data_IF_327729339750
#
_entry.id   IF_327729339750
#
_cell.length_a   1.000
_cell.length_b   1.000
_cell.length_c   1.000
_cell.angle_alpha   90.00
_cell.angle_beta   90.00
_cell.angle_gamma   90.00
#
_symmetry.space_group_name_H-M   'P 1'
#
loop_
_entity.id
_entity.type
_entity.pdbx_description
1 polymer ?
#
# COMPACT_ATOMS: atom_id res chain seq x y z
N UNK A 1 15.25 4.29 2.30
CA UNK A 1 14.37 3.42 3.31
C UNK A 1 15.32 3.07 4.16
N UNK A 2 14.53 2.77 5.46
CA UNK A 2 15.10 1.96 6.94
C UNK A 2 15.64 0.90 6.71
N UNK A 3 16.60 0.40 7.50
CA UNK A 3 17.32 -1.33 7.64
C UNK A 3 15.97 -2.32 7.64
N UNK A 4 15.14 -1.82 8.32
CA UNK A 4 13.70 -2.95 8.26
C UNK A 4 12.65 -2.45 6.92
N UNK A 5 12.66 -1.49 6.38
CA UNK A 5 12.22 -1.44 4.91
C UNK A 5 12.96 -2.71 3.90
N UNK A 6 14.27 -2.24 3.68
CA UNK A 6 15.23 -2.54 2.92
C UNK A 6 15.15 -4.31 3.37
N UNK A 7 15.44 -4.70 4.24
CA UNK A 7 14.83 -6.16 4.69
C UNK A 7 13.59 -7.08 4.24
N UNK A 8 12.61 -6.23 4.66
CA UNK A 8 11.51 -6.29 3.79
C UNK A 8 11.08 -6.61 2.41
N UNK A 9 11.28 -5.48 1.49
CA UNK A 9 11.80 -5.53 0.21
C UNK A 9 12.35 -6.28 -0.51
N UNK A 10 13.74 -6.83 0.46
CA UNK A 10 14.99 -8.05 -0.22
C UNK A 10 13.45 -9.12 0.34
N UNK A 11 13.07 -9.36 0.72
CA UNK A 11 12.22 -10.73 1.75
C UNK A 11 10.99 -10.58 0.28
N UNK A 12 10.53 -9.91 -0.07
CA UNK A 12 9.34 -9.63 -0.91
C UNK A 12 9.66 -10.09 -2.34
N UNK A 13 11.10 -9.71 -2.71
CA UNK A 13 11.45 -10.05 -4.16
C UNK A 13 11.98 -11.53 -3.85
N UNK A 14 12.56 -12.23 -3.17
CA UNK A 14 12.93 -13.59 -2.43
C UNK A 14 11.67 -14.48 -3.26
N UNK A 15 10.72 -13.88 -2.34
CA UNK A 15 8.84 -14.83 -2.45
C UNK A 15 8.69 -14.18 -3.95
N UNK A 16 8.81 -13.35 -4.65
CA UNK A 16 8.67 -13.05 -6.48
C UNK A 16 9.62 -13.89 -7.24
N UNK A 17 10.77 -14.60 -7.07
CA UNK A 17 11.47 -15.40 -7.61
C UNK A 17 11.33 -16.79 -7.31
N UNK A 18 11.07 -16.77 -5.74
CA UNK A 18 10.62 -18.52 -5.71
C UNK A 18 9.10 -18.54 -6.47
N UNK A 19 8.02 -17.91 -6.57
CA UNK A 19 6.88 -17.99 -7.18
C UNK A 19 6.97 -18.13 -8.80
N UNK A 20 7.79 -17.65 -9.50
CA UNK A 20 8.02 -17.62 -10.78
C UNK A 20 9.30 -19.43 -11.30
N UNK A 21 10.23 -19.22 -10.33
CA UNK A 21 11.08 -19.86 -10.71
C UNK A 21 10.58 -21.65 -10.13
N UNK A 22 9.33 -21.56 -9.47
CA UNK A 22 8.62 -22.74 -8.80
C UNK A 22 7.31 -23.14 -9.61
N UNK A 23 7.12 -21.69 -10.50
CA UNK A 23 5.49 -22.13 -11.07
C UNK A 23 4.46 -22.27 -10.83
N UNK A 24 4.69 -21.57 -9.66
CA UNK A 24 3.07 -21.36 -8.36
C UNK A 24 2.62 -19.83 -8.99
N UNK A 25 1.32 -19.89 -7.97
CA UNK A 25 1.00 -18.75 -7.56
C UNK A 25 1.45 -18.24 -6.11
N UNK A 26 1.78 -17.02 -5.95
CA UNK A 26 2.25 -16.62 -4.66
C UNK A 26 1.64 -15.38 -4.52
N UNK A 27 1.72 -14.76 -3.43
CA UNK A 27 0.90 -13.96 -2.64
C UNK A 27 1.99 -13.40 -1.07
N UNK A 28 2.62 -12.30 -1.30
CA UNK A 28 3.26 -11.28 -0.19
C UNK A 28 2.13 -10.70 0.60
N UNK A 29 1.96 -10.83 1.88
CA UNK A 29 0.75 -9.88 2.68
C UNK A 29 1.88 -9.14 3.47
N UNK A 30 2.12 -7.74 3.51
CA UNK A 30 2.57 -7.04 4.20
C UNK A 30 1.46 -6.51 5.02
N UNK A 31 1.98 -6.71 6.71
CA UNK A 31 1.20 -5.69 7.35
C UNK A 31 1.82 -4.29 7.52
N UNK A 32 1.49 -3.70 8.10
CA UNK A 32 1.93 -2.11 8.63
C UNK A 32 0.70 -1.42 9.07
N UNK A 33 0.86 -0.46 10.41
CA UNK A 33 -0.04 0.79 10.50
C UNK A 33 0.26 1.56 9.29
N UNK A 34 -0.58 2.89 9.83
CA UNK A 34 -0.36 4.05 8.76
C UNK A 34 1.27 4.52 9.21
N UNK A 35 1.76 5.16 7.98
CA UNK A 35 3.10 5.98 8.61
C UNK A 35 4.76 4.92 8.51
N UNK A 36 4.10 3.28 8.39
CA UNK A 36 5.25 2.43 8.24
C UNK A 36 6.32 2.67 6.96
N UNK A 37 5.68 3.22 5.89
CA UNK A 37 6.43 3.52 4.39
C UNK A 37 5.88 2.27 3.28
N UNK A 38 4.84 1.67 3.86
CA UNK A 38 4.03 0.53 2.42
C UNK A 38 4.80 1.25 1.24
N UNK A 39 4.12 2.35 1.00
CA UNK A 39 4.19 2.70 -0.43
C UNK A 39 5.73 3.00 -0.93
N UNK A 40 6.52 2.95 0.02
CA UNK A 40 7.61 3.16 -0.18
C UNK A 40 8.78 2.01 -0.69
N UNK A 41 8.12 1.05 0.49
CA UNK A 41 8.62 -0.28 0.05
C UNK A 41 8.39 -0.65 -1.80
N UNK A 42 6.75 -0.49 -1.84
CA UNK A 42 6.22 -0.75 -3.00
C UNK A 42 6.90 -0.26 -4.19
N UNK A 43 7.36 1.03 -4.14
CA UNK A 43 8.15 1.78 -5.07
C UNK A 43 9.33 1.82 -5.42
N UNK A 44 10.23 0.98 -4.54
CA UNK A 44 11.68 1.07 -4.34
C UNK A 44 11.63 -1.03 -4.85
N UNK A 45 10.87 -1.86 -4.38
CA UNK A 45 10.65 -3.32 -5.40
C UNK A 45 10.48 -2.74 -6.51
N UNK A 46 9.37 -2.28 -7.19
CA UNK A 46 9.15 -1.85 -8.61
C UNK A 46 9.99 -1.64 -9.11
N UNK A 47 10.77 -0.65 -8.90
CA UNK A 47 11.99 0.05 -9.16
C UNK A 47 13.41 -0.83 -9.48
N UNK A 48 13.56 -1.63 -8.55
CA UNK A 48 14.44 -2.74 -8.27
C UNK A 48 14.00 -3.45 -9.45
N UNK A 49 12.85 -4.27 -9.76
CA UNK A 49 12.58 -4.66 -10.46
C UNK A 49 12.25 -4.42 -12.03
N UNK A 50 12.56 -3.37 -12.49
CA UNK A 50 12.24 -2.59 -13.45
C UNK A 50 13.84 -2.23 -13.98
N UNK A 51 14.55 -1.91 -13.21
CA UNK A 51 16.00 -1.66 -13.36
C UNK A 51 17.20 -3.25 -13.85
N UNK A 52 16.80 -3.49 -13.04
CA UNK A 52 17.56 -5.22 -12.95
C UNK A 52 16.92 -5.63 -14.67
N UNK A 53 16.12 -5.50 -15.48
CA UNK A 53 15.91 -5.82 -16.69
C UNK A 53 16.42 -4.82 -18.14
N UNK A 54 16.92 -3.76 -17.16
CA UNK A 54 17.98 -3.05 -18.02
C UNK A 54 19.14 -3.00 -18.16
N UNK A 55 20.15 -3.67 -16.72
CA UNK A 55 21.17 -3.68 -16.47
C UNK A 55 22.22 -4.45 -17.63
N UNK A 56 22.97 -4.04 -17.79
CA UNK A 56 24.25 -4.86 -18.82
C UNK A 56 24.91 -5.53 -17.99
N UNK A 57 25.26 -7.12 -18.63
CA UNK A 57 26.18 -7.08 -17.89
C UNK A 57 27.37 -6.90 -16.83
N UNK A 58 28.04 -5.67 -17.73
CA UNK A 58 29.13 -5.36 -17.24
C UNK A 58 29.29 -3.73 -15.87
N UNK A 59 28.29 -3.70 -15.51
CA UNK A 59 28.05 -2.68 -14.48
C UNK A 59 27.62 -3.22 -13.01
N UNK A 60 28.22 -4.35 -12.55
CA UNK A 60 28.18 -4.49 -11.03
C UNK A 60 29.45 -4.04 -10.51
N UNK A 61 29.66 -2.73 -10.47
CA UNK A 61 30.06 -2.30 -9.29
C UNK A 61 30.23 -2.83 -7.86
N UNK A 62 31.41 -2.97 -6.80
CA UNK A 62 31.72 -3.31 -5.96
C UNK A 62 30.07 -2.88 -5.18
N UNK A 63 29.55 -4.08 -4.56
CA UNK A 63 28.75 -3.33 -3.33
C UNK A 63 29.41 -4.33 -2.21
N UNK A 64 29.34 -3.32 -1.43
CA UNK A 64 30.13 -3.57 0.18
C UNK A 64 29.28 -5.04 1.05
N UNK A 65 27.75 -4.85 0.72
CA UNK A 65 26.76 -5.67 1.56
C UNK A 65 26.32 -6.94 0.98
N UNK A 66 26.51 -7.64 2.06
CA UNK A 66 26.08 -9.66 1.36
C UNK A 66 24.49 -9.30 1.30
N UNK A 67 23.92 -8.46 1.61
CA UNK A 67 22.07 -8.16 1.53
C UNK A 67 22.21 -8.13 0.00
N UNK A 68 22.74 -7.10 -0.56
CA UNK A 68 22.56 -6.34 -1.57
C UNK A 68 23.36 -7.14 -3.06
N UNK A 69 24.05 -8.20 -2.42
CA UNK A 69 24.78 -9.10 -3.14
C UNK A 69 23.50 -10.14 -4.00
N UNK A 70 23.37 -10.78 -2.94
CA UNK A 70 22.13 -11.73 -3.03
C UNK A 70 21.11 -11.60 -3.87
N UNK A 71 20.50 -10.00 -3.43
CA UNK A 71 18.95 -9.28 -4.31
C UNK A 71 19.88 -9.20 -5.66
N UNK A 72 20.65 -8.97 -5.58
CA UNK A 72 21.50 -8.62 -7.10
C UNK A 72 21.33 -10.20 -7.91
N UNK A 73 22.09 -11.24 -7.48
CA UNK A 73 21.77 -12.81 -7.81
C UNK A 73 20.53 -13.10 -8.04
N UNK A 74 19.55 -12.82 -6.93
CA UNK A 74 17.98 -12.79 -7.19
C UNK A 74 17.27 -12.44 -8.18
N UNK A 75 18.15 -11.44 -8.48
CA UNK A 75 17.09 -10.00 -9.91
C UNK A 75 17.73 -10.87 -10.91
N UNK A 76 18.51 -11.56 -11.09
CA UNK A 76 19.21 -11.84 -11.62
C UNK A 76 18.66 -13.29 -12.72
N UNK A 77 18.44 -14.35 -11.74
CA UNK A 77 17.84 -15.30 -12.29
C UNK A 77 15.94 -14.98 -12.48
N UNK A 78 15.80 -13.68 -11.90
CA UNK A 78 14.76 -13.64 -12.19
C UNK A 78 14.30 -13.06 -13.32
N UNK A 79 15.37 -12.22 -13.97
CA UNK A 79 15.41 -11.70 -15.01
C UNK A 79 15.48 -12.75 -16.45
N UNK A 80 16.75 -13.96 -16.09
CA UNK A 80 16.47 -14.92 -16.89
C UNK A 80 15.06 -15.90 -17.15
N UNK A 81 15.13 -16.04 -16.35
CA UNK A 81 13.74 -16.79 -16.26
C UNK A 81 12.91 -15.88 -17.17
N UNK A 82 12.23 -14.73 -16.66
CA UNK A 82 11.62 -14.05 -17.67
C UNK A 82 11.51 -14.08 -19.34
N UNK A 83 13.22 -13.90 -19.75
CA UNK A 83 13.62 -13.80 -20.88
C UNK A 83 13.03 -15.18 -21.32
N UNK A 84 13.27 -16.11 -20.98
CA UNK A 84 13.20 -17.56 -21.08
C UNK A 84 11.39 -17.94 -21.54
N UNK A 85 10.56 -17.48 -20.24
CA UNK A 85 9.65 -18.40 -20.42
C UNK A 85 8.49 -17.12 -21.23
N UNK A 86 9.05 -16.12 -20.68
CA UNK A 86 7.65 -15.50 -21.79
C UNK A 86 8.20 -15.01 -23.44
N UNK A 87 9.42 -15.62 -23.56
CA UNK A 87 9.48 -15.55 -25.51
C UNK A 87 9.72 -13.90 -25.41
N UNK A 88 10.38 -13.77 -24.94
CA UNK A 88 10.57 -11.31 -25.31
C UNK A 88 9.28 -10.94 -25.20
N UNK A 89 8.60 -11.35 -24.54
CA UNK A 89 6.89 -10.25 -24.03
C UNK A 89 7.94 -9.74 -22.78
N UNK A 90 7.69 -8.18 -22.97
CA UNK A 90 7.77 -7.56 -21.53
C UNK A 90 7.62 -8.09 -20.20
N UNK A 91 8.08 -7.68 -19.36
CA UNK A 91 7.70 -8.28 -18.11
C UNK A 91 6.27 -7.41 -17.34
N UNK A 92 5.23 -7.13 -16.93
CA UNK A 92 4.01 -6.30 -16.67
C UNK A 92 3.93 -6.61 -14.93
N UNK A 93 4.19 -4.94 -15.02
CA UNK A 93 3.81 -5.27 -13.46
C UNK A 93 2.83 -3.99 -13.13
N UNK A 94 1.50 -4.40 -12.21
CA UNK A 94 0.74 -2.91 -12.42
C UNK A 94 0.99 -2.68 -10.77
N UNK A 95 0.43 -1.80 -10.31
CA UNK A 95 0.21 -0.77 -8.75
C UNK A 95 -1.22 -0.74 -8.83
N UNK A 96 -2.09 -1.40 -8.17
CA UNK A 96 -3.36 -1.11 -7.89
C UNK A 96 -3.73 -0.43 -6.84
N UNK A 97 -4.75 1.18 -7.13
CA UNK A 97 -5.19 1.98 -5.90
C UNK A 97 -6.09 2.01 -6.18
N UNK A 98 -7.25 1.46 -4.90
CA UNK A 98 -8.28 1.22 -4.77
C UNK A 98 -9.23 2.91 -5.00
N UNK A 99 -8.05 4.05 -4.50
CA UNK A 99 -8.61 5.25 -3.70
C UNK A 99 -8.30 6.21 -5.32
N UNK A 100 -9.41 6.52 -6.13
CA UNK A 100 -9.39 6.94 -7.33
C UNK A 100 -8.55 7.95 -7.26
N UNK A 101 -8.88 9.28 -6.30
CA UNK A 101 -8.35 10.79 -6.04
C UNK A 101 -6.79 10.54 -6.25
N UNK A 102 -6.43 9.75 -5.34
CA UNK A 102 -4.46 9.37 -5.19
C UNK A 102 -4.32 8.45 -6.57
N UNK A 103 -4.82 8.01 -7.35
CA UNK A 103 -3.93 7.20 -8.50
C UNK A 103 -3.39 8.53 -9.49
N UNK A 104 -4.09 9.28 -9.66
CA UNK A 104 -3.53 10.68 -9.77
C UNK A 104 -2.30 11.37 -10.12
N UNK A 105 -2.17 11.05 -8.41
CA UNK A 105 -1.19 12.27 -7.91
C UNK A 105 -0.22 10.75 -8.03
N UNK A 106 -0.20 9.84 -7.94
CA UNK A 106 0.89 8.74 -7.94
C UNK A 106 1.23 8.44 -9.17
N UNK A 107 0.36 8.37 -10.34
CA UNK A 107 0.64 8.46 -11.77
C UNK A 107 1.72 9.41 -12.26
N UNK A 108 1.57 10.56 -11.51
CA UNK A 108 2.48 12.12 -11.86
C UNK A 108 3.63 11.37 -11.65
N UNK A 109 3.86 10.99 -10.00
CA UNK A 109 5.15 10.64 -9.70
C UNK A 109 5.71 9.54 -10.39
N UNK A 110 5.10 8.58 -10.60
CA UNK A 110 5.80 7.47 -11.14
C UNK A 110 6.29 8.14 -12.72
N UNK A 111 5.82 8.66 -13.44
CA UNK A 111 5.71 9.49 -14.73
C UNK A 111 7.17 10.82 -14.48
N UNK A 112 7.65 11.23 -13.38
CA UNK A 112 8.63 11.92 -12.93
C UNK A 112 10.13 10.87 -12.56
N UNK A 113 9.65 10.39 -11.86
CA UNK A 113 10.87 9.23 -11.29
C UNK A 113 11.57 8.57 -12.55
N UNK A 114 10.80 8.49 -13.50
CA UNK A 114 11.48 7.84 -14.73
C UNK A 114 11.80 6.52 -14.34
N UNK A 115 12.95 5.72 -15.05
CA UNK A 115 13.67 4.82 -14.53
C UNK A 115 12.84 3.75 -14.47
N UNK A 116 12.31 3.27 -15.52
CA UNK A 116 10.98 2.41 -15.93
C UNK A 116 9.94 2.17 -15.12
N UNK A 117 9.52 3.42 -14.34
CA UNK A 117 8.67 3.78 -13.70
C UNK A 117 7.28 4.44 -14.76
N UNK A 118 6.24 4.16 -15.26
CA UNK A 118 5.46 4.73 -15.57
C UNK A 118 3.89 4.59 -15.47
N UNK A 119 3.42 5.89 -15.88
CA UNK A 119 2.16 6.49 -15.69
C UNK A 119 0.60 5.19 -15.54
N UNK A 120 1.22 4.52 -16.67
CA UNK A 120 0.04 3.08 -17.28
C UNK A 120 0.13 2.18 -16.20
N UNK A 121 1.33 2.09 -15.14
CA UNK A 121 1.56 1.05 -14.08
C UNK A 121 0.63 1.17 -12.84
N UNK A 122 0.21 2.56 -13.32
CA UNK A 122 -0.65 2.85 -11.63
C UNK A 122 -2.41 2.80 -12.09
N UNK A 123 -3.02 2.11 -12.08
CA UNK A 123 -4.16 1.23 -12.18
C UNK A 123 -5.45 1.37 -11.02
N UNK A 124 -6.78 1.35 -11.31
CA UNK A 124 -7.53 0.89 -10.38
C UNK A 124 -8.31 -1.12 -10.41
N UNK A 125 -8.51 -1.04 -9.05
CA UNK A 125 -9.11 -2.67 -9.04
C UNK A 125 -9.76 -2.99 -10.31
N UNK A 126 -10.75 -1.89 -11.07
CA UNK A 126 -11.72 -2.63 -12.37
C UNK A 126 -10.74 -2.98 -13.24
N UNK A 127 -9.25 -2.32 -13.22
CA UNK A 127 -8.53 -2.46 -14.45
C UNK A 127 -7.70 -3.31 -14.41
N UNK A 128 -7.46 -4.48 -13.72
CA UNK A 128 -6.66 -5.31 -13.21
C UNK A 128 -6.99 -6.28 -14.72
N UNK A 129 -8.21 -6.49 -14.97
CA UNK A 129 -8.41 -7.46 -16.12
C UNK A 129 -8.51 -6.84 -17.36
N UNK A 130 -7.26 -5.68 -17.63
CA UNK A 130 -7.11 -4.82 -19.05
C UNK A 130 -6.20 -5.57 -19.70
N UNK A 131 -5.01 -6.54 -18.60
CA UNK A 131 -3.55 -6.96 -19.02
C UNK A 131 -3.69 -7.99 -18.33
N UNK A 132 -2.35 -8.74 -18.85
CA UNK A 132 -2.00 -10.06 -18.33
C UNK A 132 -0.60 -9.71 -17.31
N UNK A 133 -0.98 -9.39 -16.08
CA UNK A 133 0.06 -8.89 -15.21
C UNK A 133 0.69 -9.80 -14.83
N UNK A 134 2.42 -9.90 -14.80
CA UNK A 134 2.76 -11.09 -13.90
C UNK A 134 2.54 -10.63 -12.15
N UNK A 135 2.96 -9.55 -12.38
CA UNK A 135 2.57 -8.51 -10.51
C UNK A 135 1.94 -7.68 -10.34
N UNK A 136 0.87 -7.93 -9.37
CA UNK A 136 0.48 -6.83 -8.90
C UNK A 136 0.67 -6.55 -7.79
N UNK A 137 1.13 -4.92 -7.59
CA UNK A 137 1.19 -4.72 -5.84
C UNK A 137 -0.08 -3.71 -5.73
N UNK A 138 -0.38 -3.59 -4.47
CA UNK A 138 -1.77 -3.45 -4.53
C UNK A 138 -1.36 -2.47 -2.91
N UNK A 139 -1.55 -1.45 -3.15
CA UNK A 139 -1.72 -0.51 -1.70
C UNK A 139 -3.12 -0.46 -0.97
N UNK A 140 -2.86 -0.27 0.20
CA UNK A 140 -4.44 0.14 0.96
C UNK A 140 -5.36 -0.80 0.41
N UNK A 141 -4.77 -2.49 0.47
CA UNK A 141 -5.43 -3.25 0.16
C UNK A 141 -6.93 -3.77 0.90
N UNK A 142 -6.54 -3.75 2.27
CA UNK A 142 -8.25 -2.89 3.29
C UNK A 142 -9.21 -2.28 2.55
N UNK A 143 -8.73 -1.62 1.45
CA UNK A 143 -10.01 -1.00 0.98
C UNK A 143 -10.50 -1.75 -0.61
N UNK A 144 -10.11 -2.58 -0.94
CA UNK A 144 -10.76 -3.20 -1.58
C UNK A 144 -12.11 -4.03 -1.36
N UNK A 145 -12.95 -3.96 -2.23
CA UNK A 145 -14.41 -3.68 -2.11
C UNK A 145 -15.28 -5.09 -2.40
N UNK A 146 -16.15 -5.19 -1.88
CA UNK A 146 -17.25 -5.88 -1.89
C UNK A 146 -18.62 -5.65 -2.30
N UNK A 147 -19.23 -6.34 -3.29
CA UNK A 147 -20.23 -6.01 -3.90
C UNK A 147 -21.88 -5.19 -2.73
N UNK A 148 -20.98 -3.94 -2.19
CA UNK A 148 -22.36 -3.48 -0.66
C UNK A 148 -21.79 -1.79 -0.99
N UNK A 149 -22.99 -1.27 -1.34
CA UNK A 149 -22.87 0.06 -0.76
C UNK A 149 -21.59 0.95 -1.79
N UNK A 150 -21.97 0.39 -3.16
CA UNK A 150 -20.58 0.85 -4.56
C UNK A 150 -21.35 2.14 -5.12
N UNK A 151 -20.65 3.09 -5.69
CA UNK A 151 -21.37 3.93 -6.36
C UNK A 151 -21.53 3.53 -7.58
N UNK A 152 -20.94 2.42 -7.95
CA UNK A 152 -20.97 2.11 -9.44
C UNK A 152 -21.26 0.31 -9.34
N UNK A 153 -22.27 -0.39 -9.69
CA UNK A 153 -21.82 -1.78 -9.62
C UNK A 153 -22.30 -2.08 -10.77
N UNK A 154 -22.51 -1.47 -12.09
CA UNK A 154 -22.56 -1.57 -13.41
C UNK A 154 -20.77 -1.78 -13.67
N UNK A 155 -19.37 -1.48 -13.10
CA UNK A 155 -17.97 -1.79 -13.33
C UNK A 155 -17.94 -2.70 -12.64
N UNK A 156 -18.69 -3.24 -11.55
CA UNK A 156 -18.54 -4.11 -10.49
C UNK A 156 -18.28 -5.83 -11.00
N UNK A 157 -19.91 -5.62 -11.68
CA UNK A 157 -20.83 -6.71 -12.03
C UNK A 157 -19.84 -6.48 -13.39
N UNK A 158 -19.62 -5.81 -14.76
CA UNK A 158 -18.69 -6.51 -15.50
C UNK A 158 -17.39 -7.20 -15.59
N UNK A 159 -16.69 -6.20 -14.78
CA UNK A 159 -15.31 -6.92 -14.39
C UNK A 159 -15.34 -8.55 -14.07
N UNK A 160 -16.37 -8.36 -12.62
CA UNK A 160 -16.67 -9.84 -12.18
C UNK A 160 -16.71 -11.05 -13.58
N UNK A 161 -17.75 -10.57 -14.25
CA UNK A 161 -18.60 -11.40 -15.56
C UNK A 161 -17.03 -11.78 -16.23
N UNK A 162 -16.38 -10.90 -16.87
CA UNK A 162 -14.87 -11.24 -17.24
C UNK A 162 -13.99 -11.90 -17.13
N UNK A 163 -13.69 -12.15 -15.00
CA UNK A 163 -13.06 -13.08 -14.44
C UNK A 163 -14.02 -14.63 -14.76
N UNK A 164 -14.99 -14.12 -15.00
CA UNK A 164 -15.47 -15.60 -14.47
C UNK A 164 -16.33 -16.12 -13.52
N UNK A 165 -16.53 -14.42 -12.75
CA UNK A 165 -17.22 -15.11 -11.29
C UNK A 165 -18.29 -14.14 -10.94
N UNK A 166 -19.29 -14.66 -10.07
CA UNK A 166 -20.41 -14.28 -9.59
C UNK A 166 -19.59 -12.87 -9.00
N UNK A 167 -20.84 -11.71 -9.28
CA UNK A 167 -20.86 -10.22 -9.23
C UNK A 167 -21.48 -10.57 -7.37
N UNK A 168 -22.13 -11.42 -6.79
CA UNK A 168 -23.14 -11.40 -6.06
C UNK A 168 -22.18 -11.63 -4.60
N UNK A 169 -20.80 -12.76 -5.21
CA UNK A 169 -20.43 -13.63 -4.05
C UNK A 169 -18.56 -13.65 -3.99
N UNK A 170 -18.17 -12.51 -5.37
CA UNK A 170 -16.68 -12.09 -5.01
C UNK A 170 -16.62 -10.78 -5.08
N UNK A 171 -15.47 -10.69 -4.82
CA UNK A 171 -14.82 -9.32 -4.35
C UNK A 171 -13.60 -8.79 -5.13
N UNK A 172 -13.42 -7.45 -4.77
CA UNK A 172 -11.95 -7.04 -5.51
C UNK A 172 -10.62 -7.36 -5.42
N UNK A 173 -10.63 -8.11 -4.07
CA UNK A 173 -9.03 -8.98 -3.87
C UNK A 173 -9.09 -10.70 -4.63
N UNK A 174 -10.56 -10.92 -5.19
CA UNK A 174 -10.33 -11.96 -6.11
C UNK A 174 -9.94 -11.64 -7.05
N UNK A 175 -10.34 -10.76 -7.84
CA UNK A 175 -9.73 -9.88 -9.09
C UNK A 175 -8.77 -9.87 -8.97
N UNK A 176 -7.79 -9.30 -8.26
CA UNK A 176 -6.24 -8.64 -8.01
C UNK A 176 -5.54 -10.42 -8.26
N UNK A 177 -5.87 -11.61 -7.20
CA UNK A 177 -5.52 -12.65 -6.88
C UNK A 177 -5.72 -13.59 -8.11
N UNK A 178 -6.94 -13.24 -9.04
CA UNK A 178 -6.44 -14.17 -10.47
C UNK A 178 -5.96 -13.47 -11.56
N UNK A 179 -5.74 -12.36 -11.35
CA UNK A 179 -5.24 -11.59 -12.38
C UNK A 179 -3.57 -11.02 -12.62
N UNK A 180 -2.72 -11.72 -11.93
CA UNK A 180 -1.45 -11.46 -11.33
C UNK A 180 -0.66 -13.14 -11.02
N UNK A 181 0.27 -13.36 -11.69
CA UNK A 181 1.27 -14.80 -11.02
C UNK A 181 2.05 -14.58 -9.33
N UNK A 182 2.15 -13.30 -9.23
CA UNK A 182 2.23 -12.53 -8.04
C UNK A 182 1.66 -11.67 -7.53
N UNK A 183 0.95 -11.41 -6.35
CA UNK A 183 0.49 -10.56 -5.45
C UNK A 183 1.37 -9.93 -4.82
N UNK A 184 1.56 -8.60 -4.36
CA UNK A 184 2.45 -7.97 -2.98
C UNK A 184 1.14 -7.02 -2.54
N UNK A 185 0.40 -7.72 -1.57
CA UNK A 185 -0.57 -6.81 -0.79
C UNK A 185 -0.43 -6.08 0.28
N UNK A 186 -0.19 -4.74 0.25
CA UNK A 186 -0.03 -3.73 1.34
C UNK A 186 -1.80 -3.91 2.47
N UNK A 187 -0.97 -4.07 3.95
CA UNK A 187 -2.61 -4.23 4.39
C UNK A 187 -2.16 -3.41 5.49
N UNK A 188 -3.31 -2.55 5.84
CA UNK A 188 -3.86 -2.41 7.17
C UNK A 188 -5.00 -2.35 7.70
N UNK A 189 -5.07 -3.37 9.15
CA UNK A 189 -6.11 -3.98 9.69
C UNK A 189 -7.06 -3.03 10.29
N UNK A 190 -6.38 -1.82 11.11
CA UNK A 190 -7.06 -0.89 11.18
C UNK A 190 -7.77 0.32 10.66
N UNK A 191 -7.65 0.31 9.26
CA UNK A 191 -7.91 1.44 8.39
C UNK A 191 -8.83 0.74 6.97
N UNK A 192 -10.01 0.07 7.57
CA UNK A 192 -10.95 -0.77 7.20
C UNK A 192 -12.24 -0.21 7.88
N UNK A 193 -12.47 1.07 7.24
CA UNK A 193 -13.83 2.00 7.51
C UNK A 193 -15.15 1.85 6.95
N UNK A 194 -15.64 1.50 5.58
CA UNK A 194 -16.18 1.60 4.53
C UNK A 194 -16.84 0.07 4.79
N UNK A 195 -18.55 0.11 4.68
CA UNK A 195 -19.65 -1.24 4.95
C UNK A 195 -19.31 -1.81 3.26
N UNK A 196 -18.17 -1.32 2.55
CA UNK A 196 -17.77 -1.50 0.92
C UNK A 196 -16.65 -2.75 1.43
N UNK A 197 -16.16 -2.10 2.18
CA UNK A 197 -14.22 -2.77 2.89
C UNK A 197 -13.93 -3.91 3.23
N UNK A 198 -13.48 -4.80 3.14
CA UNK A 198 -13.75 -6.26 3.25
C UNK A 198 -13.67 -6.60 5.10
N UNK A 199 -14.36 -7.23 5.89
CA UNK A 199 -13.93 -7.48 6.71
C UNK A 199 -12.50 -8.31 6.97
N UNK A 200 -11.92 -8.09 8.32
CA UNK A 200 -10.35 -8.87 8.35
C UNK A 200 -10.90 -10.56 8.49
N UNK A 201 -12.28 -11.24 8.42
CA UNK A 201 -12.15 -12.26 8.60
C UNK A 201 -12.09 -12.58 6.99
N UNK A 202 -13.74 -11.81 6.33
CA UNK A 202 -13.99 -11.85 4.84
C UNK A 202 -12.09 -11.64 3.76
N UNK A 203 -11.45 -10.72 4.10
CA UNK A 203 -9.80 -10.53 3.69
C UNK A 203 -9.18 -12.26 4.03
N UNK A 204 -9.26 -12.68 4.99
CA UNK A 204 -8.66 -13.66 5.82
C UNK A 204 -9.07 -14.91 5.18
N UNK A 205 -10.59 -15.02 4.78
CA UNK A 205 -11.17 -16.40 3.93
C UNK A 205 -10.92 -16.21 2.56
N UNK A 206 -10.67 -15.25 1.68
CA UNK A 206 -10.12 -15.08 0.78
C UNK A 206 -8.84 -15.61 0.53
N UNK A 207 -7.89 -15.03 1.33
CA UNK A 207 -6.70 -14.88 1.01
C UNK A 207 -6.52 -16.28 1.19
N UNK A 208 -6.76 -16.85 2.20
CA UNK A 208 -6.88 -18.82 2.43
C UNK A 208 -7.77 -19.93 1.12
N UNK A 209 -8.44 -18.88 0.35
CA UNK A 209 -9.42 -19.80 -0.96
C UNK A 209 -8.24 -19.44 -1.77
N UNK A 210 -7.23 -18.98 -2.31
CA UNK A 210 -6.39 -18.43 -3.35
C UNK A 210 -5.01 -18.76 -2.92
N UNK A 211 -4.63 -19.12 -1.38
CA UNK A 211 -3.09 -19.26 -0.88
C UNK A 211 -2.81 -20.37 -0.94
N UNK A 212 -1.87 -20.61 -2.35
CA UNK A 212 -1.00 -22.23 -2.57
C UNK A 212 0.48 -21.39 -2.62
N UNK A 213 1.02 -20.34 -1.88
CA UNK A 213 2.25 -19.79 -1.60
C UNK A 213 1.90 -18.46 -0.78
N UNK A 214 1.52 -18.72 0.49
CA UNK A 214 1.35 -16.91 1.01
C UNK A 214 2.45 -16.57 2.07
N UNK A 215 3.51 -15.55 2.13
CA UNK A 215 3.91 -14.96 2.87
C UNK A 215 3.27 -13.87 3.87
N UNK A 216 4.17 -13.83 4.85
CA UNK A 216 3.65 -12.94 5.51
C UNK A 216 5.05 -11.82 6.43
N UNK A 217 4.84 -10.34 5.91
CA UNK A 217 5.61 -9.89 6.58
C UNK A 217 5.18 -8.43 7.31
N UNK A 218 5.90 -7.94 8.13
CA UNK A 218 5.65 -7.03 9.04
C UNK A 218 6.34 -5.70 9.23
N UNK A 219 5.78 -4.39 8.46
CA UNK A 219 6.41 -3.21 8.71
C UNK A 219 5.93 -2.09 10.15
N UNK A 220 6.57 -2.15 11.49
CA UNK A 220 6.70 -1.86 12.73
C UNK A 220 7.07 -0.59 13.18
N UNK A 221 8.48 0.05 12.33
CA UNK A 221 8.62 1.24 12.33
C UNK A 221 7.67 2.18 12.27
N UNK A 222 7.29 3.40 12.74
CA UNK A 222 6.53 4.40 12.78
C UNK A 222 6.92 5.38 11.88
N UNK A 223 7.04 6.10 10.54
CA UNK A 223 8.02 6.97 10.06
C UNK A 223 7.73 8.67 10.50
N UNK A 224 5.95 8.41 9.84
CA UNK A 224 5.16 9.57 9.68
C UNK A 224 4.98 10.67 10.97
N UNK A 225 4.73 10.07 12.36
CA UNK A 225 5.02 10.49 13.79
C UNK A 225 5.94 10.59 14.30
N UNK A 226 6.28 11.97 14.96
CA UNK A 226 7.18 11.80 15.62
C UNK A 226 7.14 11.19 17.52
N UNK A 227 6.04 10.96 17.44
CA UNK A 227 5.65 10.31 18.88
C UNK A 227 5.97 8.99 18.77
N UNK A 228 6.15 8.40 17.61
CA UNK A 228 6.54 6.70 17.16
C UNK A 228 5.48 5.87 17.69
N UNK A 229 5.80 4.42 18.36
CA UNK A 229 4.83 3.45 18.91
C UNK A 229 4.18 3.98 20.04
N UNK A 230 4.75 4.61 21.16
CA UNK A 230 3.54 4.94 22.28
C UNK A 230 2.63 6.07 21.59
N UNK A 231 2.85 6.86 20.82
CA UNK A 231 1.59 7.55 20.47
C UNK A 231 0.30 6.78 20.07
N UNK A 232 0.68 5.66 18.88
CA UNK A 232 0.19 4.44 18.48
C UNK A 232 -0.80 4.06 19.38
N UNK A 233 0.00 3.07 20.36
CA UNK A 233 -0.70 2.29 21.16
C UNK A 233 -1.34 3.31 22.03
N UNK A 234 -1.07 4.58 22.66
CA UNK A 234 -2.15 5.24 23.58
C UNK A 234 -3.59 6.05 22.72
N UNK A 235 -3.24 6.19 21.04
CA UNK A 235 -4.40 6.27 20.68
C UNK A 235 -4.77 4.94 20.23
N UNK A 236 -4.65 3.10 20.07
CA UNK A 236 -5.22 2.51 20.12
C UNK A 236 -5.70 1.98 20.97
N UNK A 237 -5.32 2.59 22.58
CA UNK A 237 -6.40 2.49 23.97
C UNK A 237 -6.89 3.31 23.96
N UNK A 238 -7.18 4.57 23.40
CA UNK A 238 -8.08 5.26 23.72
C UNK A 238 -9.66 4.91 22.97
N UNK A 239 -8.87 4.36 21.46
CA UNK A 239 -10.50 3.97 20.57
C UNK A 239 -10.90 2.74 20.94
N UNK A 240 -10.23 1.63 21.53
CA UNK A 240 -10.66 0.57 22.17
C UNK A 240 -11.20 0.96 23.43
N UNK A 241 -11.47 1.67 24.34
CA UNK A 241 -12.56 2.06 24.95
C UNK A 241 -11.20 0.98 26.58
N UNK A 242 -10.39 0.63 26.38
CA UNK A 242 -9.49 0.50 27.54
C UNK A 242 -9.01 1.77 28.33
N UNK A 243 -9.46 1.92 29.28
CA UNK A 243 -8.56 2.62 30.67
C UNK A 243 -7.35 2.82 30.76
N UNK A 244 -7.35 4.13 30.06
CA UNK A 244 -6.05 4.36 29.85
C UNK A 244 -5.70 6.11 30.67
N UNK A 245 -5.17 5.90 31.14
CA UNK A 245 -4.48 7.25 32.07
C UNK A 245 -3.80 8.03 31.23
N UNK A 246 -4.18 9.24 31.39
CA UNK A 246 -3.33 10.46 29.74
C UNK A 246 -1.83 10.14 30.02
N UNK A 247 -1.40 9.67 28.56
CA UNK A 247 0.92 9.57 29.10
C UNK A 247 1.30 10.67 27.93
N UNK A 248 2.23 11.39 29.01
CA UNK A 248 2.95 12.51 28.19
C UNK A 248 3.77 11.89 27.66
N UNK A 249 3.77 12.13 25.87
CA UNK A 249 4.72 11.53 24.92
C UNK A 249 6.07 12.20 24.99
N UNK A 250 6.72 11.39 25.25
CA UNK A 250 8.23 11.84 25.17
C UNK A 250 8.69 13.40 23.43
N UNK A 251 8.94 14.36 23.73
CA UNK A 251 9.30 14.80 22.31
C UNK A 251 8.12 15.59 21.27
N UNK A 252 6.56 15.27 22.03
CA UNK A 252 5.30 14.45 21.05
C UNK A 252 3.64 15.58 22.09
N UNK A 253 4.01 16.56 21.53
CA UNK A 253 2.62 17.13 22.18
C UNK A 253 1.10 16.99 21.51
N UNK A 254 0.91 16.28 22.45
CA UNK A 254 -0.33 15.56 22.05
C UNK A 254 -2.03 16.37 23.04
N UNK A 255 -2.57 17.64 22.59
CA UNK A 255 -3.64 18.38 22.83
C UNK A 255 -5.22 17.87 22.46
N UNK A 256 -5.89 18.01 23.79
CA UNK A 256 -7.24 17.72 23.33
C UNK A 256 -8.03 19.08 23.64
N UNK A 257 -9.27 19.50 22.79
CA UNK A 257 -9.48 20.44 23.13
C UNK A 257 -10.63 20.33 23.08
N UNK A 258 -11.67 20.50 23.88
CA UNK A 258 -13.63 21.33 24.19
C UNK A 258 -14.05 21.99 23.40
N UNK A 259 -13.45 22.90 22.69
CA UNK A 259 -13.99 23.93 22.04
C UNK A 259 -13.17 24.01 20.31
N UNK A 260 -13.15 23.91 19.69
CA UNK A 260 -12.72 24.03 18.38
C UNK A 260 -12.05 25.60 18.29
N UNK A 261 -12.12 26.27 18.81
CA UNK A 261 -11.75 27.56 18.83
C UNK A 261 -10.54 28.04 19.42
N UNK A 262 -10.69 27.14 20.55
CA UNK A 262 -8.91 27.14 21.80
C UNK A 262 -8.30 25.88 20.18
N UNK A 263 -8.50 24.97 19.79
CA UNK A 263 -7.91 24.48 18.98
C UNK A 263 -7.19 25.54 18.12
N UNK A 264 -8.19 26.12 16.82
CA UNK A 264 -7.61 27.14 16.19
C UNK A 264 -6.29 27.90 16.79
N UNK A 265 -6.64 28.43 17.88
CA UNK A 265 -6.11 29.80 18.87
C UNK A 265 -4.33 28.91 18.67
N UNK A 266 -4.69 27.69 19.63
CA UNK A 266 -3.42 26.98 19.69
C UNK A 266 -2.84 26.61 18.35
N UNK A 267 -3.28 26.14 17.20
CA UNK A 267 -2.97 25.89 16.00
C UNK A 267 -2.12 27.17 15.75
N UNK A 268 -2.74 28.82 15.69
CA UNK A 268 -2.21 30.12 15.60
C UNK A 268 -1.00 30.05 16.08
N UNK A 269 -0.93 30.19 17.20
CA UNK A 269 0.00 30.34 18.31
C UNK A 269 1.04 29.62 18.02
N UNK A 270 1.23 28.32 17.76
CA UNK A 270 1.94 27.52 16.96
C UNK A 270 2.98 27.42 15.68
N UNK A 271 1.64 28.18 14.97
CA UNK A 271 2.17 28.58 13.48
C UNK A 271 3.15 29.68 13.55
N UNK A 272 3.39 30.08 14.66
CA UNK A 272 4.18 31.57 14.48
C UNK A 272 5.28 31.63 14.74
N UNK A 273 5.39 29.96 15.32
CA UNK A 273 7.29 30.06 15.76
C UNK A 273 7.49 28.42 14.58
N UNK A 274 6.70 28.38 13.72
CA UNK A 274 6.96 26.66 13.24
C UNK A 274 6.81 27.19 11.29
N UNK A 275 7.58 27.06 10.12
CA UNK A 275 7.20 27.34 8.96
C UNK A 275 6.49 25.85 8.44
N UNK A 276 6.14 25.42 8.90
CA UNK A 276 4.99 24.14 8.77
C UNK A 276 4.43 23.13 9.67
N UNK A 277 3.09 23.53 9.64
CA UNK A 277 2.20 22.73 10.83
C UNK A 277 1.34 21.99 9.74
N UNK A 278 1.16 20.16 10.20
CA UNK A 278 0.63 19.93 9.21
C UNK A 278 -0.69 19.68 9.99
N UNK A 279 -2.11 20.26 9.59
CA UNK A 279 -3.41 20.15 10.35
C UNK A 279 -3.88 19.21 9.71
N UNK A 280 -4.54 18.08 11.03
CA UNK A 280 -5.55 17.47 10.90
C UNK A 280 -6.64 17.58 12.12
N UNK A 281 -7.88 17.77 11.46
CA UNK A 281 -9.22 18.47 11.73
C UNK A 281 -10.01 16.88 11.40
N UNK A 282 -10.20 15.77 12.66
CA UNK A 282 -11.31 15.13 12.91
C UNK A 282 -12.51 16.03 13.75
N UNK A 283 -13.66 16.22 12.42
CA UNK A 283 -14.66 16.59 13.39
C UNK A 283 -15.77 15.22 13.60
N UNK A 284 -16.03 14.80 14.91
CA UNK A 284 -16.88 14.55 15.86
C UNK A 284 -18.17 15.50 15.55
N UNK A 285 -19.29 15.57 14.87
CA UNK A 285 -20.37 16.73 14.54
C UNK A 285 -21.66 15.70 14.34
N UNK A 286 -22.30 15.43 15.05
CA UNK A 286 -23.82 14.97 14.82
C UNK A 286 -24.65 16.48 14.03
N UNK A 287 -25.02 16.32 12.81
CA UNK A 287 -25.43 16.30 11.65
C UNK A 287 -25.87 18.04 12.21
N UNK A 288 -25.06 19.04 11.89
CA UNK A 288 -25.16 20.55 10.96
C UNK A 288 -24.12 20.52 9.77
N UNK A 289 -24.85 20.62 8.79
CA UNK A 289 -23.41 21.45 7.97
C UNK A 289 -23.64 23.06 8.12
N UNK A 290 -22.21 23.48 8.84
CA UNK A 290 -21.74 24.93 8.55
C UNK A 290 -20.53 24.90 7.41
N UNK A 291 -20.85 25.62 6.36
CA UNK A 291 -19.79 25.82 5.50
C UNK A 291 -18.49 26.70 5.85
N UNK A 292 -17.62 25.99 6.09
CA UNK A 292 -16.12 26.33 6.90
C UNK A 292 -16.08 26.91 4.89
N UNK A 293 -15.37 27.98 5.18
CA UNK A 293 -14.96 28.43 3.85
C UNK A 293 -13.98 28.44 3.64
N UNK A 294 -13.37 27.67 2.73
CA UNK A 294 -11.78 26.95 2.46
C UNK A 294 -10.02 28.15 2.46
N UNK A 295 -10.19 27.69 3.67
CA UNK A 295 -8.54 28.59 4.58
C UNK A 295 -7.64 27.93 3.36
N UNK A 296 -7.42 29.26 2.09
CA UNK A 296 -5.97 28.90 1.38
C UNK A 296 -5.20 28.82 2.05
N UNK A 297 -4.11 28.07 2.55
CA UNK A 297 -2.94 28.16 2.92
C UNK A 297 -1.80 28.05 1.68
N UNK A 298 -1.06 29.38 2.03
CA UNK A 298 -0.12 29.91 0.98
C UNK A 298 1.17 29.09 1.55
#
# INVERSE_FOLDING_TARGET
MTGEQNEVGTDIIMDIIDTFTNDKKGISLVNGCAGTGKMVVAISIINSLMNTLDIEEDSVGEFDDDIDKQKIAALKELKDYILKERNGKPFKIGFVLPMPGFRRTISNVFKECGNGLVKDMVIGPCDVVKEDYDILFVDESHRLSKRKNLTGYGSFDSTSRKLGLDPNETNQLEWVLNCAKHVVLFYDQYQAVKSSDLTASEYQDTLNKYSVNLNHHELKTQMRCKGGAPYIEYIKAIMNCTNTAFKTIENYDFLLFDDPNKLIEEIRKKMINIRYVKQWLVFHGIGKQSQVKSLKII
#
